data_IF_690098777214
#
_entry.id   IF_690098777214
#
_cell.length_a   1.000
_cell.length_b   1.000
_cell.length_c   1.000
_cell.angle_alpha   90.00
_cell.angle_beta   90.00
_cell.angle_gamma   90.00
#
_symmetry.space_group_name_H-M   'P 1'
#
loop_
_entity.id
_entity.type
_entity.pdbx_description
1 polymer ?
#
# COMPACT_ATOMS: atom_id res chain seq x y z
N UNK A 1 -7.38 12.94 -19.55
CA UNK A 1 -7.38 12.21 -18.18
C UNK A 1 -5.84 12.59 -17.84
N UNK A 2 -5.88 13.11 -16.21
CA UNK A 2 -4.97 13.62 -15.60
C UNK A 2 -4.47 12.19 -15.08
N UNK A 3 -3.19 12.03 -14.56
CA UNK A 3 -2.44 10.48 -14.29
C UNK A 3 -1.55 11.15 -13.10
N UNK A 4 -1.75 10.80 -11.58
CA UNK A 4 -1.25 10.97 -10.65
C UNK A 4 0.13 9.99 -11.06
N UNK A 5 1.13 10.57 -10.45
CA UNK A 5 2.40 9.92 -10.08
C UNK A 5 2.21 9.13 -9.11
N UNK A 6 2.80 7.83 -8.94
CA UNK A 6 3.39 6.96 -7.93
C UNK A 6 4.17 7.10 -7.19
N UNK A 7 4.10 7.42 -5.81
CA UNK A 7 5.23 7.69 -4.84
C UNK A 7 5.28 6.50 -3.69
N UNK A 8 6.48 5.52 -3.16
CA UNK A 8 6.17 5.00 -2.43
C UNK A 8 7.40 5.30 -1.12
N UNK A 9 6.52 5.02 -0.22
CA UNK A 9 7.43 5.30 1.33
C UNK A 9 8.41 4.97 1.25
N UNK A 10 9.61 4.87 2.09
CA UNK A 10 10.17 3.53 2.86
C UNK A 10 9.75 2.68 3.48
N UNK A 11 8.61 2.64 4.22
CA UNK A 11 7.73 1.78 4.87
C UNK A 11 7.12 0.79 3.84
N UNK A 12 6.38 1.38 3.16
CA UNK A 12 5.94 0.59 1.69
C UNK A 12 7.17 -0.13 1.20
N UNK A 13 8.40 0.14 1.06
CA UNK A 13 9.37 -0.39 0.03
C UNK A 13 9.49 -1.53 1.18
N UNK A 14 9.80 -1.31 2.31
CA UNK A 14 10.45 -2.66 3.24
C UNK A 14 9.15 -3.48 3.57
N UNK A 15 7.77 -2.85 3.63
CA UNK A 15 6.94 -3.95 3.25
C UNK A 15 7.44 -4.57 2.31
N UNK A 16 7.09 -4.12 1.22
CA UNK A 16 7.15 -5.42 0.05
C UNK A 16 8.66 -5.79 -0.36
N UNK A 17 9.63 -5.52 0.25
CA UNK A 17 10.73 -6.42 0.00
C UNK A 17 10.56 -7.55 0.98
N UNK A 18 9.87 -7.53 2.64
CA UNK A 18 9.62 -8.68 3.57
C UNK A 18 8.58 -9.38 3.24
N UNK A 19 7.75 -8.60 2.54
CA UNK A 19 6.96 -10.09 1.75
C UNK A 19 7.42 -11.01 0.85
N UNK A 20 8.29 -10.22 -0.16
CA UNK A 20 8.99 -11.09 -1.03
C UNK A 20 9.72 -12.18 -0.41
N UNK A 21 10.72 -11.63 0.19
CA UNK A 21 11.46 -12.53 1.11
C UNK A 21 10.90 -13.41 1.75
N UNK A 22 10.02 -13.16 2.67
CA UNK A 22 8.69 -14.27 2.98
C UNK A 22 8.66 -15.01 2.14
N UNK A 23 7.87 -14.90 1.18
CA UNK A 23 7.19 -16.01 0.15
C UNK A 23 8.32 -16.52 -0.86
N UNK A 24 9.16 -15.93 -0.84
CA UNK A 24 10.47 -16.65 -1.29
C UNK A 24 11.22 -18.10 -0.68
N UNK A 25 11.58 -17.29 0.64
CA UNK A 25 12.49 -18.04 1.43
C UNK A 25 12.27 -18.41 2.42
N UNK A 26 10.76 -18.33 3.24
CA UNK A 26 9.65 -18.81 4.43
C UNK A 26 8.85 -19.70 3.38
N UNK A 27 8.13 -18.99 2.80
CA UNK A 27 7.22 -20.28 2.37
C UNK A 27 8.07 -21.42 0.92
N UNK A 28 9.04 -21.03 0.41
CA UNK A 28 10.18 -21.36 -0.60
C UNK A 28 9.11 -21.72 -1.85
N UNK A 29 9.07 -20.40 -1.80
CA UNK A 29 8.29 -20.52 -3.39
C UNK A 29 8.49 -19.15 -3.88
N UNK A 30 9.67 -18.82 -4.92
CA UNK A 30 10.47 -17.71 -5.11
C UNK A 30 9.66 -17.41 -6.23
N UNK A 31 8.96 -18.66 -7.03
CA UNK A 31 8.38 -17.87 -8.39
C UNK A 31 6.80 -17.14 -8.00
N UNK A 32 6.40 -17.65 -7.05
CA UNK A 32 5.15 -16.81 -6.30
C UNK A 32 5.65 -15.84 -6.09
N UNK A 33 6.23 -15.58 -5.36
CA UNK A 33 7.66 -14.31 -4.79
C UNK A 33 7.05 -12.74 -5.88
N UNK A 34 8.07 -13.36 -6.63
CA UNK A 34 8.08 -12.53 -7.80
C UNK A 34 6.34 -12.45 -8.36
N UNK A 35 5.34 -13.16 -9.10
CA UNK A 35 4.15 -12.73 -9.34
C UNK A 35 3.42 -11.82 -8.25
N UNK A 36 3.70 -12.35 -7.23
CA UNK A 36 2.99 -11.03 -6.04
C UNK A 36 3.84 -9.75 -6.15
N UNK A 37 4.48 -9.55 -6.02
CA UNK A 37 5.04 -8.47 -5.78
C UNK A 37 4.84 -7.75 -6.98
N UNK A 38 4.99 -8.31 -8.22
CA UNK A 38 4.64 -8.02 -9.52
C UNK A 38 2.79 -6.95 -9.64
N UNK A 39 2.06 -7.95 -9.26
CA UNK A 39 0.32 -7.95 -8.77
C UNK A 39 0.44 -6.58 -8.13
N UNK A 40 1.22 -6.52 -6.88
CA UNK A 40 0.90 -5.69 -5.77
C UNK A 40 1.32 -4.25 -6.39
N UNK A 41 2.69 -4.42 -7.28
CA UNK A 41 2.95 -3.03 -8.22
C UNK A 41 1.76 -2.56 -9.22
N UNK A 42 1.81 -3.50 -10.26
CA UNK A 42 0.74 -3.29 -10.85
C UNK A 42 -1.00 -2.68 -10.09
N UNK A 43 -1.31 -3.16 -9.13
CA UNK A 43 -2.66 -2.85 -8.75
C UNK A 43 -2.15 -1.08 -7.96
N UNK A 44 -1.11 -0.76 -7.56
CA UNK A 44 -0.69 0.31 -7.10
C UNK A 44 -0.33 1.33 -8.20
N UNK A 45 0.06 1.16 -9.52
CA UNK A 45 -0.04 1.71 -10.56
C UNK A 45 -1.21 2.10 -11.31
N UNK A 46 -2.26 1.20 -10.83
CA UNK A 46 -3.92 1.51 -11.25
C UNK A 46 -4.47 2.51 -10.34
N UNK A 47 -4.10 2.67 -9.22
CA UNK A 47 -4.08 3.85 -8.85
C UNK A 47 -3.86 5.34 -9.60
N UNK A 48 -3.52 5.40 -10.04
CA UNK A 48 -2.47 7.00 -10.91
C UNK A 48 -4.49 7.48 -11.63
N UNK A 49 -4.68 6.88 -11.91
CA UNK A 49 -6.51 7.30 -13.06
C UNK A 49 -7.77 7.71 -12.22
N UNK A 50 -7.63 7.06 -10.86
CA UNK A 50 -9.37 7.48 -10.18
C UNK A 50 -8.59 7.30 -8.66
N UNK A 51 -7.74 7.31 -7.66
CA UNK A 51 -7.51 7.15 -6.95
C UNK A 51 -8.54 7.54 -5.94
N UNK A 52 -9.32 8.18 -5.74
CA UNK A 52 -10.00 8.79 -4.90
C UNK A 52 -11.46 7.58 -4.99
N UNK A 53 -11.52 6.72 -5.71
CA UNK A 53 -12.26 5.44 -6.02
C UNK A 53 -12.80 5.02 -4.28
N UNK A 54 -11.62 4.82 -3.73
CA UNK A 54 -11.60 4.22 -2.74
C UNK A 54 -11.63 4.80 -1.70
N UNK A 55 -12.87 4.82 -0.76
CA UNK A 55 -13.49 5.49 0.46
C UNK A 55 -12.27 5.67 1.48
N UNK A 56 -12.58 6.51 2.39
CA UNK A 56 -11.62 6.74 3.10
C UNK A 56 -11.52 6.06 4.38
N UNK A 57 -10.51 5.56 5.19
CA UNK A 57 -10.39 4.30 6.25
C UNK A 57 -11.04 4.62 6.59
N UNK A 58 -11.88 3.90 8.03
CA UNK A 58 -12.89 3.37 8.82
C UNK A 58 -12.63 4.44 10.02
N UNK A 59 -11.10 3.93 10.41
CA UNK A 59 -10.47 4.59 11.62
C UNK A 59 -10.69 6.42 11.38
N UNK A 60 -10.80 6.89 12.17
CA UNK A 60 -11.05 8.47 12.41
C UNK A 60 -9.79 9.56 12.36
N UNK A 61 -8.77 8.58 13.05
CA UNK A 61 -7.42 9.15 12.82
C UNK A 61 -6.75 8.97 11.86
N UNK A 62 -6.95 8.13 11.15
CA UNK A 62 -6.42 7.83 9.56
C UNK A 62 -7.30 8.84 8.34
N UNK A 63 -8.42 8.75 8.54
CA UNK A 63 -9.80 9.38 7.81
C UNK A 63 -8.95 10.71 7.65
N UNK A 64 -8.66 11.11 9.23
CA UNK A 64 -8.34 12.71 9.06
C UNK A 64 -6.89 13.11 7.93
N UNK A 65 -5.98 12.53 8.24
CA UNK A 65 -5.09 12.92 7.07
C UNK A 65 -5.37 12.10 5.90
N UNK A 66 -6.79 11.70 5.55
CA UNK A 66 -7.03 11.29 4.18
C UNK A 66 -6.79 10.20 4.20
N UNK A 67 -6.22 9.19 4.12
CA UNK A 67 -5.63 8.05 4.13
C UNK A 67 -7.10 6.88 3.41
N UNK A 68 -6.36 6.33 2.33
CA UNK A 68 -7.42 5.07 1.49
C UNK A 68 -6.67 4.12 1.74
N UNK A 69 -7.39 2.87 1.59
CA UNK A 69 -7.14 1.87 1.29
C UNK A 69 -7.93 0.93 0.23
N UNK A 70 -6.69 0.10 -0.49
CA UNK A 70 -7.45 -0.84 -1.30
C UNK A 70 -6.97 -2.36 -1.15
N UNK A 71 -7.68 -3.43 -1.78
CA UNK A 71 -7.17 -4.69 -1.27
C UNK A 71 -6.87 -5.04 -2.49
N UNK A 72 -5.68 -6.40 -2.57
CA UNK A 72 -5.23 -6.98 -3.62
C UNK A 72 -4.26 -8.36 -2.98
N UNK A 73 -5.38 -9.42 -3.64
CA UNK A 73 -5.05 -10.43 -3.15
C UNK A 73 -5.21 -10.63 -1.04
N UNK A 74 -4.30 -10.81 -0.19
CA UNK A 74 -4.13 -11.15 1.11
C UNK A 74 -3.71 -9.80 1.29
N UNK A 75 -3.52 -8.75 0.63
CA UNK A 75 -2.87 -7.45 1.22
C UNK A 75 -3.56 -6.41 1.19
N UNK A 76 -3.44 -5.23 2.33
CA UNK A 76 -4.21 -3.94 2.12
C UNK A 76 -3.08 -3.09 2.15
N UNK A 77 -3.19 -2.03 0.35
CA UNK A 77 -2.17 -1.11 0.04
C UNK A 77 -3.19 0.35 1.13
N UNK A 78 -2.36 0.51 2.10
CA UNK A 78 -2.69 2.00 2.00
C UNK A 78 -1.87 3.37 1.60
N UNK A 79 -2.78 4.12 1.09
CA UNK A 79 -2.13 5.60 0.44
C UNK A 79 -3.16 6.88 0.69
N UNK A 80 -2.50 7.58 0.18
CA UNK A 80 -3.33 9.16 0.12
C UNK A 80 -2.72 9.69 -0.97
N UNK A 81 -4.23 10.37 -1.43
CA UNK A 81 -3.80 11.42 -2.60
C UNK A 81 -3.52 12.59 -2.21
N UNK A 82 -2.65 13.35 -3.06
CA UNK A 82 -1.79 14.47 -2.93
C UNK A 82 -1.96 15.54 -4.01
N UNK A 83 -3.17 16.02 -4.15
CA UNK A 83 -3.16 16.84 -5.40
C UNK A 83 -2.18 17.92 -5.72
N UNK A 84 -1.59 18.86 -4.55
CA UNK A 84 -0.74 19.53 -4.76
C UNK A 84 0.74 19.06 -5.56
N UNK A 85 1.08 17.60 -4.87
CA UNK A 85 2.36 17.18 -5.93
C UNK A 85 1.65 16.16 -6.81
N UNK A 86 0.92 16.15 -7.12
CA UNK A 86 0.10 15.22 -8.48
C UNK A 86 0.40 13.56 -8.45
N UNK A 87 0.34 13.56 -6.94
CA UNK A 87 0.94 12.53 -6.49
C UNK A 87 -0.20 11.44 -5.60
N UNK A 88 0.13 10.20 -5.94
CA UNK A 88 -0.73 8.86 -5.13
C UNK A 88 0.58 8.71 -4.78
N UNK A 89 0.52 8.99 -2.77
CA UNK A 89 1.92 8.16 -1.88
C UNK A 89 1.40 6.96 -1.38
N UNK A 90 1.75 5.73 -1.53
CA UNK A 90 1.69 4.38 -0.68
C UNK A 90 2.09 4.21 0.50
N UNK A 91 1.45 4.29 1.34
CA UNK A 91 2.00 4.27 2.82
C UNK A 91 2.73 3.13 3.61
N UNK A 92 1.92 2.15 3.49
CA UNK A 92 2.50 0.84 3.55
C UNK A 92 1.64 -0.41 2.78
N UNK A 93 1.98 -1.50 2.79
CA UNK A 93 1.38 -2.74 2.12
C UNK A 93 1.39 -4.03 3.13
N UNK A 94 0.36 -4.26 3.58
CA UNK A 94 0.18 -4.82 4.95
C UNK A 94 -0.53 -6.43 4.59
N UNK A 95 -0.03 -7.37 4.82
CA UNK A 95 -1.15 -8.20 4.80
C UNK A 95 -2.12 -8.56 5.76
N UNK A 96 -3.30 -9.01 5.78
CA UNK A 96 -4.34 -8.75 6.17
C UNK A 96 -5.01 -8.93 7.37
N UNK A 97 -4.09 -9.94 8.12
CA UNK A 97 -4.02 -10.58 9.69
C UNK A 97 -2.96 -9.91 10.40
N UNK A 98 -2.04 -9.20 9.90
CA UNK A 98 -1.24 -8.23 10.80
C UNK A 98 -1.91 -7.23 11.16
N UNK A 99 -1.57 -7.13 12.73
CA UNK A 99 -2.34 -5.37 13.61
C UNK A 99 -1.91 -4.28 12.54
N UNK A 100 -2.29 -4.61 11.51
CA UNK A 100 -2.31 -3.35 10.39
C UNK A 100 -2.33 -2.03 10.93
N UNK A 101 -2.80 -1.57 12.39
CA UNK A 101 -3.66 -0.65 13.19
C UNK A 101 -2.27 0.26 13.73
N UNK A 102 -1.66 -0.89 14.31
CA UNK A 102 -0.38 -0.41 15.16
C UNK A 102 0.51 0.11 14.13
N UNK A 103 0.65 -0.99 13.42
CA UNK A 103 1.86 -0.37 11.86
C UNK A 103 1.34 0.48 11.33
N UNK A 104 0.28 1.00 10.82
CA UNK A 104 0.59 2.54 9.95
C UNK A 104 0.15 3.63 10.97
N UNK A 105 0.07 3.59 12.25
CA UNK A 105 0.16 4.46 13.34
C UNK A 105 1.58 5.17 13.11
N UNK A 106 2.76 3.85 13.16
CA UNK A 106 3.93 4.02 13.39
C UNK A 106 4.41 5.15 12.18
N UNK A 107 4.05 4.96 11.14
CA UNK A 107 3.88 5.82 9.63
C UNK A 107 3.87 7.40 10.04
N UNK A 108 2.92 7.19 10.96
CA UNK A 108 2.73 8.82 11.34
C UNK A 108 3.14 9.20 12.94
N UNK A 109 3.85 8.51 13.64
CA UNK A 109 4.81 8.97 14.78
C UNK A 109 3.75 8.78 16.15
N UNK A 110 2.91 7.96 15.96
CA UNK A 110 1.59 7.81 17.09
C UNK A 110 1.43 6.45 17.09
#
# INVERSE_FOLDING_TARGET
MHKYHIKITEYAEQDLEDIGNYVAFTLKNPASAICLIHDLKNKMNSLRQMPQKHALDEDSILATPGVRKCHHKNYKIYYIVSPPLDSVIILRVLHMHVDSKSKIYRTFGI
#
